data_IF_114909868483
#
_entry.id   IF_114909868483
#
_cell.length_a   1.000
_cell.length_b   1.000
_cell.length_c   1.000
_cell.angle_alpha   90.00
_cell.angle_beta   90.00
_cell.angle_gamma   90.00
#
_symmetry.space_group_name_H-M   'P 1'
#
loop_
_entity.id
_entity.type
_entity.pdbx_description
1 polymer ?
#
# COMPACT_ATOMS: atom_id res chain seq x y z
N UNK A 1 -13.41 -24.99 0.54
CA UNK A 1 -13.84 -24.65 1.71
C UNK A 1 -15.19 -25.21 2.22
N UNK A 2 -16.01 -24.90 1.50
CA UNK A 2 -17.88 -25.14 2.07
C UNK A 2 -17.81 -26.43 1.74
N UNK A 3 -17.60 -27.04 0.99
CA UNK A 3 -17.20 -28.61 0.29
C UNK A 3 -16.87 -29.46 1.00
N UNK A 4 -15.80 -28.98 1.91
CA UNK A 4 -14.46 -30.14 2.94
C UNK A 4 -14.87 -30.21 4.11
N UNK A 5 -16.29 -28.66 4.50
CA UNK A 5 -16.07 -28.84 6.20
C UNK A 5 -17.95 -29.49 5.98
N UNK A 6 -18.36 -29.56 5.06
CA UNK A 6 -20.16 -29.70 4.72
C UNK A 6 -20.41 -31.15 3.45
N UNK A 7 -19.08 -32.09 4.01
CA UNK A 7 -19.21 -33.02 3.00
C UNK A 7 -20.43 -34.02 3.38
N UNK A 8 -20.96 -34.00 4.56
CA UNK A 8 -21.77 -35.10 4.41
C UNK A 8 -23.19 -34.13 4.39
N UNK A 9 -23.43 -33.23 3.34
CA UNK A 9 -24.61 -33.08 3.62
C UNK A 9 -25.51 -33.47 2.04
N UNK A 10 -26.96 -33.83 2.28
CA UNK A 10 -26.95 -34.36 1.04
C UNK A 10 -26.79 -33.07 -0.38
N UNK A 11 -26.61 -33.04 -1.19
CA UNK A 11 -26.07 -32.16 -2.52
C UNK A 11 -26.68 -30.96 -3.13
N UNK A 12 -28.35 -31.17 -3.02
CA UNK A 12 -29.20 -30.08 -3.01
C UNK A 12 -28.99 -29.04 -1.90
N UNK A 13 -28.75 -29.55 -0.26
CA UNK A 13 -28.66 -28.62 0.34
C UNK A 13 -27.21 -27.79 0.42
N UNK A 14 -26.02 -29.23 -0.12
CA UNK A 14 -24.53 -28.72 0.05
C UNK A 14 -24.34 -27.10 -1.49
N UNK A 15 -25.39 -27.50 -2.63
CA UNK A 15 -25.42 -26.58 -3.69
C UNK A 15 -26.24 -25.55 -2.83
N UNK A 16 -27.08 -25.42 -2.28
CA UNK A 16 -28.01 -24.08 -1.74
C UNK A 16 -27.34 -23.91 -0.56
N UNK A 17 -26.78 -23.74 0.55
CA UNK A 17 -25.20 -23.40 0.80
C UNK A 17 -24.18 -22.34 0.14
N UNK A 18 -23.35 -23.51 -0.89
CA UNK A 18 -22.74 -22.64 -1.64
C UNK A 18 -23.07 -21.24 -2.25
N UNK A 19 -24.60 -21.32 -2.77
CA UNK A 19 -25.14 -20.62 -4.28
C UNK A 19 -25.41 -19.31 -2.77
N UNK A 20 -25.63 -19.31 -1.58
CA UNK A 20 -25.87 -18.16 -0.82
C UNK A 20 -24.66 -17.65 -0.31
N UNK A 21 -23.77 -18.76 -0.37
CA UNK A 21 -22.30 -17.73 0.27
C UNK A 21 -21.81 -17.03 -0.77
N UNK A 22 -22.22 -17.67 -2.24
CA UNK A 22 -21.15 -16.91 -3.40
C UNK A 22 -22.02 -15.72 -3.13
N UNK A 23 -23.41 -15.49 -3.59
CA UNK A 23 -23.88 -14.33 -3.40
C UNK A 23 -23.82 -13.86 -2.76
N UNK A 24 -23.87 -13.82 -1.43
CA UNK A 24 -23.78 -12.95 0.07
C UNK A 24 -22.40 -12.43 -0.24
N UNK A 25 -21.19 -13.18 -0.69
CA UNK A 25 -20.06 -12.79 -0.59
C UNK A 25 -19.18 -11.52 -2.01
N UNK A 26 -20.87 -11.94 -3.33
CA UNK A 26 -20.40 -11.19 -4.13
C UNK A 26 -21.43 -10.09 -4.33
N UNK A 27 -22.16 -9.92 -3.06
CA UNK A 27 -22.97 -8.40 -2.75
C UNK A 27 -22.36 -6.97 -2.35
N UNK A 28 -21.21 -7.58 -1.11
CA UNK A 28 -19.96 -6.76 -0.77
C UNK A 28 -19.19 -5.75 -1.86
N UNK A 29 -19.04 -6.61 -2.81
CA UNK A 29 -17.83 -5.78 -3.60
C UNK A 29 -18.88 -5.45 -5.04
N UNK A 30 -20.05 -5.58 -4.97
CA UNK A 30 -20.84 -5.73 -6.00
C UNK A 30 -20.77 -4.29 -6.58
N UNK A 31 -21.06 -3.07 -6.12
CA UNK A 31 -21.02 -1.73 -6.10
C UNK A 31 -19.75 -1.50 -6.90
N UNK A 32 -18.80 -2.25 -6.63
CA UNK A 32 -17.54 -1.38 -7.28
C UNK A 32 -17.45 -2.54 -8.28
N UNK A 33 -18.01 -4.11 -8.62
CA UNK A 33 -18.48 -4.25 -10.22
C UNK A 33 -18.75 -3.55 -11.19
N UNK A 34 -20.08 -2.96 -10.41
CA UNK A 34 -20.87 -2.02 -11.74
C UNK A 34 -20.07 -1.10 -11.85
N UNK A 35 -19.46 -0.41 -11.03
CA UNK A 35 -18.70 1.03 -11.49
C UNK A 35 -17.75 0.59 -12.10
N UNK A 36 -16.60 -0.54 -11.97
CA UNK A 36 -15.71 -0.72 -12.59
C UNK A 36 -16.43 -0.65 -14.11
N UNK A 37 -17.66 -1.71 -14.55
CA UNK A 37 -17.94 -1.79 -15.55
C UNK A 37 -18.57 -0.68 -16.50
N UNK A 38 -19.17 0.54 -15.44
CA UNK A 38 -19.44 1.41 -16.40
C UNK A 38 -18.02 2.24 -16.84
N UNK A 39 -17.13 2.18 -15.65
CA UNK A 39 -15.76 2.94 -16.19
C UNK A 39 -14.76 2.77 -17.33
N UNK A 40 -15.09 1.33 -17.41
CA UNK A 40 -13.50 0.38 -17.96
C UNK A 40 -14.14 -0.71 -18.49
N UNK A 41 -15.72 -0.22 -19.07
CA UNK A 41 -15.99 -1.81 -19.62
C UNK A 41 -15.88 -3.49 -19.37
N UNK A 42 -15.07 -3.30 -17.92
CA UNK A 42 -14.55 -4.86 -17.75
C UNK A 42 -14.58 -4.57 -15.72
N UNK A 43 -15.93 -5.60 -15.19
CA UNK A 43 -16.22 -5.81 -14.00
C UNK A 43 -15.06 -6.35 -13.17
N UNK A 44 -14.08 -6.36 -13.41
CA UNK A 44 -13.38 -7.07 -12.70
C UNK A 44 -12.01 -6.43 -13.24
N UNK A 45 -12.07 -5.52 -13.58
CA UNK A 45 -10.57 -4.07 -13.75
C UNK A 45 -9.69 -4.54 -12.58
N UNK A 46 -8.61 -4.27 -12.73
CA UNK A 46 -7.73 -4.34 -14.26
C UNK A 46 -7.50 -5.43 -14.74
N UNK A 47 -7.96 -6.82 -14.29
CA UNK A 47 -8.00 -8.37 -14.52
C UNK A 47 -8.47 -8.31 -16.08
N UNK A 48 -7.29 -8.90 -16.87
CA UNK A 48 -8.01 -8.30 -18.14
C UNK A 48 -8.15 -7.46 -19.14
N UNK A 49 -7.41 -6.41 -18.60
CA UNK A 49 -7.28 -5.01 -19.35
C UNK A 49 -6.12 -4.86 -19.57
N UNK A 50 -6.18 -3.84 -21.32
CA UNK A 50 -4.77 -3.45 -21.49
C UNK A 50 -3.79 -2.51 -20.85
N UNK A 51 -4.33 -2.47 -19.64
CA UNK A 51 -3.67 -1.38 -18.53
C UNK A 51 -3.53 -1.91 -17.55
N UNK A 52 -2.81 -3.10 -17.67
CA UNK A 52 -2.07 -3.90 -16.84
C UNK A 52 -0.44 -3.29 -16.49
N UNK A 53 -0.26 -2.14 -16.02
CA UNK A 53 0.72 -1.29 -15.79
C UNK A 53 0.62 -1.50 -14.26
N UNK A 54 0.46 -2.50 -13.35
CA UNK A 54 1.40 -2.36 -11.94
C UNK A 54 2.53 -2.39 -12.35
N UNK A 55 3.14 -1.26 -12.05
CA UNK A 55 4.46 -0.56 -11.81
C UNK A 55 5.75 -1.70 -10.51
N UNK A 56 5.81 -2.39 -10.69
CA UNK A 56 6.74 -3.37 -9.61
C UNK A 56 7.94 -3.62 -10.22
N UNK A 57 8.87 -2.61 -10.43
CA UNK A 57 10.08 -3.30 -10.41
C UNK A 57 10.60 -3.69 -11.82
N UNK A 58 10.79 -2.76 -12.99
CA UNK A 58 11.82 -2.28 -14.15
C UNK A 58 11.72 -3.62 -15.07
N UNK A 59 10.69 -4.12 -15.34
CA UNK A 59 10.64 -5.19 -16.10
C UNK A 59 9.41 -5.06 -16.34
N UNK A 60 9.12 -4.07 -18.09
CA UNK A 60 7.82 -4.51 -18.63
C UNK A 60 7.83 -6.01 -19.05
N UNK A 61 7.05 -6.62 -18.36
CA UNK A 61 6.92 -8.05 -19.37
C UNK A 61 5.41 -7.80 -19.52
N UNK A 62 5.09 -8.04 -20.26
CA UNK A 62 3.78 -7.53 -20.04
C UNK A 62 2.94 -9.19 -19.94
N UNK A 63 1.76 -8.62 -18.56
CA UNK A 63 1.73 -9.79 -17.65
C UNK A 63 0.26 -10.61 -18.45
N UNK A 64 0.43 -10.60 -20.09
CA UNK A 64 -0.47 -10.96 -20.77
C UNK A 64 -0.34 -12.64 -20.67
N UNK A 65 0.12 -13.73 -19.77
CA UNK A 65 -0.18 -14.78 -19.98
C UNK A 65 -0.30 -15.35 -18.75
N UNK A 66 -0.18 -15.48 -17.50
CA UNK A 66 0.48 -16.14 -16.35
C UNK A 66 0.07 -15.55 -15.26
N UNK A 67 -1.41 -15.54 -14.44
CA UNK A 67 -1.94 -15.02 -13.57
C UNK A 67 -1.68 -16.12 -12.61
N UNK A 68 -1.24 -17.60 -13.33
CA UNK A 68 -0.98 -18.61 -12.62
C UNK A 68 0.38 -18.80 -12.28
N UNK A 69 1.02 -19.29 -11.24
CA UNK A 69 2.01 -19.85 -11.25
C UNK A 69 2.68 -19.40 -9.45
N UNK A 70 3.45 -19.81 -9.38
CA UNK A 70 4.47 -19.87 -7.93
C UNK A 70 4.45 -18.61 -7.46
N UNK A 71 3.79 -17.40 -6.42
CA UNK A 71 4.19 -16.52 -6.44
C UNK A 71 5.17 -15.89 -5.34
N UNK A 72 6.52 -16.15 -5.94
CA UNK A 72 7.25 -15.90 -4.51
C UNK A 72 7.87 -14.65 -4.20
N UNK A 73 6.98 -13.67 -5.09
CA UNK A 73 6.93 -12.36 -4.27
C UNK A 73 6.20 -12.05 -2.77
N UNK A 74 5.59 -12.95 -2.22
CA UNK A 74 5.04 -12.98 -0.77
C UNK A 74 6.38 -13.59 0.18
N UNK A 75 7.62 -14.27 -0.06
CA UNK A 75 8.40 -14.37 0.50
C UNK A 75 9.45 -13.11 0.59
N UNK A 76 9.21 -11.83 -0.04
CA UNK A 76 10.01 -10.80 -0.45
C UNK A 76 10.31 -10.40 1.29
N UNK A 77 11.75 -9.58 1.25
CA UNK A 77 11.40 -8.93 2.64
C UNK A 77 10.96 -7.70 2.88
N UNK A 78 10.55 -6.77 1.36
CA UNK A 78 9.56 -5.52 1.18
C UNK A 78 8.23 -5.79 1.14
N UNK A 79 8.00 -7.26 1.15
CA UNK A 79 6.21 -7.05 2.25
C UNK A 79 6.19 -7.62 3.14
N UNK A 80 7.22 -7.81 3.89
CA UNK A 80 7.46 -7.50 5.65
C UNK A 80 6.76 -6.93 6.24
N UNK A 81 7.54 -5.21 5.46
CA UNK A 81 6.83 -3.97 5.58
C UNK A 81 5.77 -3.61 6.74
N UNK A 82 4.73 -4.60 5.68
CA UNK A 82 2.88 -4.74 5.54
C UNK A 82 2.66 -4.92 6.61
N UNK A 83 3.25 -6.38 7.17
CA UNK A 83 2.56 -6.96 8.38
C UNK A 83 2.84 -5.93 9.70
N UNK A 84 1.76 -5.93 10.06
CA UNK A 84 1.36 -5.11 11.22
C UNK A 84 2.85 -6.18 12.81
N UNK A 85 3.08 -5.13 13.26
CA UNK A 85 3.65 -5.74 14.66
C UNK A 85 3.54 -6.71 15.30
N UNK A 86 2.07 -6.76 15.81
CA UNK A 86 0.92 -7.93 15.92
C UNK A 86 1.82 -9.79 15.57
N UNK A 87 1.74 -9.47 13.85
CA UNK A 87 2.15 -10.53 13.17
C UNK A 87 3.77 -11.15 13.32
N UNK A 88 4.47 -10.63 13.64
CA UNK A 88 5.99 -10.64 14.43
C UNK A 88 5.39 -11.33 15.71
N UNK A 89 5.37 -10.76 16.64
CA UNK A 89 4.52 -11.33 18.01
C UNK A 89 4.20 -12.69 18.27
N UNK A 90 3.24 -12.95 17.37
CA UNK A 90 2.43 -14.05 17.45
C UNK A 90 3.03 -14.84 16.97
N UNK A 91 4.33 -14.59 15.49
CA UNK A 91 4.98 -15.66 15.37
C UNK A 91 6.21 -16.30 16.47
N UNK A 92 6.50 -15.40 17.34
CA UNK A 92 7.45 -15.75 18.32
C UNK A 92 6.38 -16.12 19.31
N UNK A 93 5.33 -16.39 19.61
CA UNK A 93 4.60 -16.75 20.51
C UNK A 93 4.17 -18.49 19.88
N UNK A 94 3.99 -18.41 18.29
CA UNK A 94 3.57 -20.14 18.03
C UNK A 94 4.68 -20.67 17.70
N UNK A 95 5.82 -20.12 17.83
CA UNK A 95 7.46 -21.08 18.10
C UNK A 95 6.99 -21.54 19.60
N UNK A 96 7.02 -20.52 20.74
CA UNK A 96 7.11 -21.12 22.07
C UNK A 96 5.69 -21.85 22.39
N UNK A 97 4.59 -21.87 21.24
CA UNK A 97 3.44 -22.94 21.67
C UNK A 97 3.15 -23.92 20.76
N UNK A 98 4.14 -24.27 19.53
CA UNK A 98 3.61 -24.70 18.30
C UNK A 98 2.87 -25.81 18.68
N UNK A 99 3.04 -27.06 19.40
CA UNK A 99 2.64 -28.31 19.40
C UNK A 99 0.85 -28.14 19.73
N UNK A 100 0.54 -26.92 20.61
CA UNK A 100 -0.95 -26.17 21.56
C UNK A 100 -1.68 -26.05 20.27
N UNK A 101 -0.39 -24.91 19.41
CA UNK A 101 -1.57 -23.73 18.65
C UNK A 101 -2.03 -24.73 17.29
N UNK A 102 -1.45 -25.85 16.87
CA UNK A 102 -1.69 -26.62 15.88
C UNK A 102 -2.74 -27.54 16.06
N UNK A 103 -2.79 -28.18 17.27
CA UNK A 103 -3.86 -28.96 17.58
C UNK A 103 -5.42 -28.12 17.99
N UNK A 104 -4.90 -26.45 18.21
CA UNK A 104 -6.28 -25.75 18.35
C UNK A 104 -6.93 -25.48 16.65
N UNK A 105 -5.68 -25.04 16.06
CA UNK A 105 -5.86 -24.73 14.77
C UNK A 105 -6.53 -25.55 13.65
N UNK A 106 -6.93 -26.91 13.99
CA UNK A 106 -7.27 -27.59 13.39
C UNK A 106 -8.70 -28.42 13.68
N UNK A 107 -9.27 -27.82 14.68
CA UNK A 107 -10.18 -27.76 15.22
C UNK A 107 -11.46 -26.46 14.69
N UNK A 108 -10.36 -25.59 14.37
CA UNK A 108 -11.47 -24.06 14.00
C UNK A 108 -11.52 -24.15 12.96
N UNK A 109 -12.93 -24.52 12.29
CA UNK A 109 -13.29 -24.58 10.82
C UNK A 109 -12.87 -23.61 9.70
N UNK A 110 -12.75 -22.31 10.07
CA UNK A 110 -11.88 -20.91 9.75
C UNK A 110 -10.53 -21.06 9.20
N UNK A 111 -9.91 -21.82 10.35
CA UNK A 111 -8.53 -21.80 10.16
C UNK A 111 -8.29 -22.79 8.40
N UNK A 112 -9.51 -23.44 8.16
CA UNK A 112 -9.06 -24.19 6.90
C UNK A 112 -9.23 -23.45 6.00
N UNK A 113 -10.31 -22.71 6.18
CA UNK A 113 -10.58 -21.19 4.66
C UNK A 113 -9.08 -20.49 4.56
N UNK A 114 -8.42 -19.91 5.57
CA UNK A 114 -7.95 -19.17 5.37
C UNK A 114 -6.18 -20.38 4.58
N UNK A 115 -6.13 -21.41 5.08
CA UNK A 115 -5.47 -22.49 4.86
C UNK A 115 -5.41 -22.41 3.14
N UNK A 116 -6.76 -22.78 2.61
CA UNK A 116 -7.21 -22.53 1.08
C UNK A 116 -6.43 -21.55 0.27
N UNK A 117 -6.82 -20.15 1.14
CA UNK A 117 -7.04 -19.03 1.02
C UNK A 117 -5.51 -18.45 0.22
N UNK A 118 -5.00 -19.19 0.80
CA UNK A 118 -3.08 -18.96 1.53
C UNK A 118 -2.87 -19.73 -0.01
N UNK A 119 -3.15 -21.25 -0.12
CA UNK A 119 -2.49 -21.63 -1.01
C UNK A 119 -3.39 -21.53 -2.45
N UNK A 120 -4.32 -20.74 -2.32
CA UNK A 120 -4.67 -19.92 -3.97
C UNK A 120 -3.73 -18.74 -3.84
N UNK A 121 -3.42 -17.87 -3.38
CA UNK A 121 -2.32 -16.83 -3.33
C UNK A 121 -1.08 -17.32 -3.85
N UNK A 122 -1.00 -18.78 -3.23
CA UNK A 122 0.81 -19.34 -3.61
C UNK A 122 0.48 -19.35 -4.98
N UNK A 123 -0.80 -19.90 -5.59
CA UNK A 123 -0.57 -20.10 -6.94
C UNK A 123 -1.02 -18.69 -7.88
N UNK A 124 -2.04 -17.92 -7.42
CA UNK A 124 -2.29 -16.38 -7.97
C UNK A 124 -0.77 -15.18 -7.77
N UNK A 125 -0.41 -15.04 -9.09
CA UNK A 125 0.87 -14.03 -8.85
C UNK A 125 -0.17 -12.58 -8.25
N UNK A 126 0.29 -12.18 -7.62
CA UNK A 126 -0.12 -10.78 -6.70
C UNK A 126 1.04 -9.82 -6.76
N UNK A 127 1.09 -8.88 -6.90
CA UNK A 127 3.07 -8.38 -7.41
C UNK A 127 2.90 -7.01 -6.01
N UNK A 128 1.09 -7.06 -5.12
CA UNK A 128 1.59 -6.57 -3.72
C UNK A 128 1.38 -6.86 -2.55
N UNK A 129 2.33 -7.02 -1.65
CA UNK A 129 2.13 -7.98 -0.53
C UNK A 129 0.82 -7.79 0.12
N UNK A 130 0.13 -6.43 -0.09
CA UNK A 130 -0.46 -5.59 0.63
C UNK A 130 -2.14 -6.65 0.36
N UNK A 131 -2.46 -7.51 -0.91
CA UNK A 131 -3.38 -8.10 -1.62
C UNK A 131 -2.67 -9.66 -0.48
N UNK A 132 -1.67 -10.06 0.31
CA UNK A 132 -1.39 -11.12 0.96
C UNK A 132 -2.49 -11.77 2.11
N UNK A 133 -3.86 -10.88 1.53
CA UNK A 133 -4.97 -10.94 2.92
C UNK A 133 -4.76 -12.97 3.17
N UNK A 134 -4.70 -13.69 2.71
CA UNK A 134 -4.61 -14.77 3.42
C UNK A 134 -3.90 -15.32 4.42
N UNK A 135 -2.45 -14.84 3.94
CA UNK A 135 -1.06 -15.22 4.82
C UNK A 135 -1.09 -14.20 6.04
N UNK A 136 -1.80 -13.03 6.02
CA UNK A 136 -2.15 -12.29 7.44
C UNK A 136 -3.70 -13.05 8.04
N UNK A 137 -4.03 -13.20 7.87
CA UNK A 137 -5.08 -13.97 8.20
C UNK A 137 -5.00 -15.00 9.09
N UNK A 138 -4.12 -16.09 8.57
CA UNK A 138 -3.46 -17.16 9.15
C UNK A 138 -2.80 -16.57 9.95
N UNK A 139 -2.14 -15.70 9.78
CA UNK A 139 -0.45 -15.21 11.15
C UNK A 139 -1.94 -14.82 12.16
N UNK A 140 -2.83 -14.04 11.54
CA UNK A 140 -3.27 -13.42 12.95
C UNK A 140 -4.48 -14.49 14.08
N UNK A 141 -4.61 -15.78 12.90
CA UNK A 141 -5.64 -16.93 13.51
C UNK A 141 -4.62 -17.74 14.52
N UNK A 142 -3.49 -17.69 14.34
CA UNK A 142 -1.77 -18.46 14.94
C UNK A 142 -1.52 -17.44 15.95
N UNK A 143 -1.75 -16.14 16.16
CA UNK A 143 -1.71 -15.29 17.07
C UNK A 143 -2.31 -15.30 18.07
N UNK A 144 -3.91 -15.63 17.94
CA UNK A 144 -4.75 -14.97 18.53
C UNK A 144 -4.98 -16.91 19.16
N UNK A 145 -4.67 -17.84 18.49
CA UNK A 145 -4.24 -19.05 19.15
C UNK A 145 -3.07 -19.30 20.56
N UNK A 146 -2.42 -18.31 19.82
CA UNK A 146 -0.73 -18.10 20.93
C UNK A 146 -0.87 -17.76 22.17
N UNK A 147 -1.97 -16.85 22.57
CA UNK A 147 -2.05 -15.79 23.08
C UNK A 147 -2.77 -16.05 24.02
N UNK A 148 -4.17 -16.84 23.16
CA UNK A 148 -4.96 -17.78 24.32
C UNK A 148 -4.35 -18.82 25.61
N UNK A 149 -2.61 -19.45 25.27
CA UNK A 149 -2.14 -20.18 26.09
C UNK A 149 -1.58 -19.15 27.12
N UNK A 150 -0.94 -18.06 26.70
CA UNK A 150 -0.60 -17.26 27.59
C UNK A 150 -1.15 -16.49 28.48
N UNK A 151 -2.80 -16.25 28.70
CA UNK A 151 -3.20 -15.50 29.33
C UNK A 151 -3.79 -16.64 30.20
N UNK A 152 -4.28 -17.79 29.74
CA UNK A 152 -4.33 -18.93 30.72
C UNK A 152 -3.79 -18.76 32.01
N UNK A 153 -2.02 -18.35 31.36
CA UNK A 153 -0.90 -18.51 32.69
C UNK A 153 -0.54 -17.44 33.74
N UNK A 154 -0.73 -16.68 33.18
CA UNK A 154 -0.41 -15.15 33.99
C UNK A 154 -1.39 -14.01 33.56
N UNK A 155 -1.90 -13.11 35.24
CA UNK A 155 -2.97 -12.31 34.54
C UNK A 155 -2.21 -11.17 34.36
N UNK A 156 -0.83 -11.06 34.57
CA UNK A 156 -0.17 -9.48 34.24
C UNK A 156 -0.10 -9.73 32.96
N UNK A 157 0.65 -10.91 32.40
CA UNK A 157 0.68 -10.81 30.99
C UNK A 157 -0.40 -10.35 30.40
N UNK A 158 -1.68 -10.74 30.61
CA UNK A 158 -3.10 -10.61 29.76
C UNK A 158 -3.10 -9.43 29.97
N UNK A 159 -3.09 -8.44 31.00
CA UNK A 159 -3.43 -6.90 31.12
C UNK A 159 -2.58 -6.26 30.42
N UNK A 160 -1.07 -6.68 30.34
CA UNK A 160 -0.25 -6.05 29.30
C UNK A 160 -0.38 -5.86 27.82
N UNK A 161 -1.01 -6.86 27.38
CA UNK A 161 -1.32 -7.47 25.93
C UNK A 161 -2.69 -6.63 25.83
N UNK A 162 -3.75 -6.58 26.73
CA UNK A 162 -4.82 -5.99 26.45
C UNK A 162 -4.47 -4.39 26.35
N UNK A 163 -3.80 -3.65 27.18
CA UNK A 163 -2.94 -2.48 26.92
C UNK A 163 -2.78 -2.48 25.27
N UNK A 164 -1.74 -3.18 25.11
CA UNK A 164 -0.66 -2.88 24.18
C UNK A 164 -1.67 -2.74 23.01
N UNK A 165 -2.76 -3.96 22.70
CA UNK A 165 -3.78 -3.95 21.66
C UNK A 165 -5.19 -2.80 21.50
N UNK A 166 -5.38 -1.95 23.00
CA UNK A 166 -6.08 -1.38 23.11
C UNK A 166 -5.11 -0.05 22.20
N UNK A 167 -3.77 0.12 22.58
CA UNK A 167 -3.25 1.20 22.38
C UNK A 167 -2.86 1.36 20.79
N UNK A 168 -2.99 0.10 20.33
CA UNK A 168 -2.85 -0.24 18.42
C UNK A 168 -4.11 0.03 17.93
N UNK A 169 -5.41 -0.53 18.60
CA UNK A 169 -6.44 -0.75 17.65
C UNK A 169 -7.05 1.13 17.72
N UNK A 170 -6.55 1.68 18.85
CA UNK A 170 -7.21 2.96 19.77
C UNK A 170 -6.67 3.76 18.13
N UNK A 171 -5.48 4.00 18.29
CA UNK A 171 -4.63 4.16 16.85
C UNK A 171 -5.08 4.39 15.33
N UNK A 172 -5.43 2.75 15.47
CA UNK A 172 -6.15 2.60 14.10
C UNK A 172 -7.38 2.94 13.91
N UNK A 173 -7.98 3.19 14.96
CA UNK A 173 -9.61 3.77 15.02
C UNK A 173 -9.85 5.55 15.00
N UNK A 174 -8.87 5.59 15.51
CA UNK A 174 -8.69 7.60 15.35
C UNK A 174 -8.25 7.76 13.82
N UNK A 175 -7.34 7.13 12.92
CA UNK A 175 -7.16 7.42 11.99
C UNK A 175 -8.22 6.86 10.94
N UNK A 176 -8.74 6.32 11.00
CA UNK A 176 -10.12 5.48 10.43
C UNK A 176 -11.16 6.66 10.58
N UNK A 177 -11.21 6.75 11.94
CA UNK A 177 -12.05 8.37 11.95
C UNK A 177 -11.72 9.59 10.98
N UNK A 178 -10.25 10.07 11.00
CA UNK A 178 -9.93 10.95 9.96
C UNK A 178 -10.18 10.70 8.50
N UNK A 179 -10.48 9.36 8.03
CA UNK A 179 -10.33 8.84 6.58
C UNK A 179 -12.29 8.89 6.55
N UNK A 180 -12.86 8.46 6.89
CA UNK A 180 -13.95 7.95 7.01
C UNK A 180 -14.84 9.16 6.59
N UNK A 181 -14.85 10.43 6.84
CA UNK A 181 -15.31 11.79 5.90
C UNK A 181 -14.83 11.55 4.80
N UNK A 182 -14.11 11.57 3.95
CA UNK A 182 -13.66 10.92 3.00
C UNK A 182 -14.16 9.81 2.12
N UNK A 183 -14.26 9.12 2.56
CA UNK A 183 -14.91 7.48 2.12
C UNK A 183 -16.29 7.75 2.03
N UNK A 184 -16.94 8.43 3.17
CA UNK A 184 -18.58 8.80 3.05
C UNK A 184 -18.63 9.64 1.91
N UNK A 185 -17.95 10.64 1.44
CA UNK A 185 -17.81 11.59 1.08
C UNK A 185 -18.60 12.89 1.39
N UNK A 186 -18.37 13.08 2.62
CA UNK A 186 -18.49 14.55 3.36
C UNK A 186 -17.35 15.52 3.68
N UNK A 187 -16.10 15.14 3.15
CA UNK A 187 -14.98 15.87 3.09
C UNK A 187 -14.57 16.15 1.43
N UNK A 188 -14.12 17.02 0.81
CA UNK A 188 -13.79 17.03 -0.28
C UNK A 188 -12.14 16.78 -0.36
N UNK A 189 -11.28 16.78 -1.25
CA UNK A 189 -10.38 16.16 -1.77
C UNK A 189 -9.34 16.84 -0.95
N UNK A 190 -9.32 18.70 -0.83
CA UNK A 190 -8.51 18.98 0.08
C UNK A 190 -8.83 18.71 1.63
N UNK A 191 -10.45 18.99 2.08
CA UNK A 191 -10.50 19.22 3.45
C UNK A 191 -10.09 18.10 4.11
N UNK A 192 -9.95 16.78 3.12
CA UNK A 192 -9.59 15.16 3.61
C UNK A 192 -7.66 15.39 3.70
N UNK A 193 -7.31 15.63 2.77
CA UNK A 193 -5.82 15.74 2.45
C UNK A 193 -4.93 17.01 3.65
N UNK A 194 -5.55 17.56 4.02
CA UNK A 194 -5.48 19.03 4.84
C UNK A 194 -5.08 18.08 6.23
N UNK A 195 -6.68 17.61 6.56
CA UNK A 195 -6.37 16.59 8.32
C UNK A 195 -5.50 15.72 7.91
N UNK A 196 -5.18 14.74 6.89
CA UNK A 196 -4.41 13.60 6.78
C UNK A 196 -2.93 13.90 6.83
N UNK A 197 -2.80 14.44 6.40
CA UNK A 197 -1.75 14.53 5.79
C UNK A 197 -0.69 16.15 6.48
N UNK A 198 -1.38 16.32 6.89
CA UNK A 198 -0.20 17.43 7.70
C UNK A 198 0.31 16.34 9.40
N UNK A 199 -0.23 15.07 9.57
CA UNK A 199 0.31 14.13 10.63
C UNK A 199 1.52 13.72 9.67
N UNK A 200 1.00 13.40 8.43
CA UNK A 200 2.00 12.37 7.34
C UNK A 200 2.73 13.14 7.19
N UNK A 201 4.39 13.60 7.48
CA UNK A 201 5.34 13.96 7.14
C UNK A 201 6.28 13.86 5.53
N UNK A 202 5.38 13.07 4.89
CA UNK A 202 6.26 12.29 3.88
C UNK A 202 5.44 13.01 2.56
N UNK A 203 3.82 13.12 2.74
CA UNK A 203 3.26 13.25 1.28
C UNK A 203 2.52 14.74 1.07
N UNK A 204 2.25 14.89 -0.24
CA UNK A 204 1.90 16.22 -1.00
C UNK A 204 0.88 17.01 -0.60
N UNK A 205 1.51 18.66 -0.39
CA UNK A 205 1.08 19.17 0.50
C UNK A 205 1.28 20.48 -0.64
N UNK A 206 -0.26 21.14 -1.08
CA UNK A 206 0.19 22.39 -1.83
C UNK A 206 0.12 23.91 -0.52
N UNK A 207 1.21 23.95 -0.08
CA UNK A 207 1.39 24.82 0.93
C UNK A 207 0.85 26.09 0.70
N UNK A 208 0.01 26.69 1.35
CA UNK A 208 -0.79 28.02 0.71
C UNK A 208 -1.32 28.06 -0.64
N UNK A 209 -1.61 27.05 -1.33
CA UNK A 209 -2.07 27.24 -2.97
C UNK A 209 -0.95 27.77 -3.82
N UNK A 210 0.34 27.63 -3.09
CA UNK A 210 1.56 27.83 -3.74
C UNK A 210 2.03 27.28 -5.14
N UNK A 211 1.53 26.11 -4.85
CA UNK A 211 1.90 24.99 -6.55
C UNK A 211 0.85 25.65 -7.63
N UNK A 212 -0.55 26.29 -7.35
CA UNK A 212 -1.31 26.42 -8.76
C UNK A 212 -0.84 28.12 -9.02
N UNK A 213 0.36 28.63 -8.27
CA UNK A 213 0.92 30.19 -8.59
C UNK A 213 1.97 29.21 -9.74
N UNK A 214 2.81 28.60 -9.27
CA UNK A 214 4.32 28.24 -10.20
C UNK A 214 4.15 26.57 -10.69
N UNK A 215 3.15 25.95 -10.65
CA UNK A 215 2.94 24.62 -11.87
C UNK A 215 1.57 24.50 -12.22
N UNK A 216 1.11 24.11 -13.36
CA UNK A 216 0.74 23.84 -14.22
C UNK A 216 0.42 22.67 -14.13
N UNK A 217 -0.91 22.08 -14.96
CA UNK A 217 -1.07 21.11 -15.21
C UNK A 217 -0.56 20.31 -16.64
N UNK A 218 0.20 21.24 -16.83
CA UNK A 218 1.85 20.80 -18.27
C UNK A 218 2.72 21.08 -17.72
N UNK A 219 3.40 21.57 -16.42
CA UNK A 219 4.66 21.20 -15.95
C UNK A 219 4.74 19.32 -15.89
N UNK A 220 5.77 19.02 -16.30
CA UNK A 220 6.25 17.73 -15.62
C UNK A 220 7.55 18.43 -14.50
N UNK A 221 6.68 17.79 -13.30
CA UNK A 221 7.68 18.09 -12.01
C UNK A 221 8.59 16.89 -11.84
N UNK A 222 9.94 16.92 -11.58
CA UNK A 222 10.67 15.73 -11.11
C UNK A 222 10.81 16.31 -9.81
N UNK A 223 10.54 15.21 -8.83
CA UNK A 223 10.66 15.02 -7.02
C UNK A 223 11.55 14.41 -6.40
N UNK A 224 12.26 14.86 -5.61
CA UNK A 224 12.98 13.98 -4.72
C UNK A 224 12.75 13.89 -3.49
N UNK A 225 12.76 12.95 -2.49
CA UNK A 225 12.98 12.99 -1.40
C UNK A 225 10.94 13.04 -1.02
N UNK A 226 10.25 13.47 -2.08
CA UNK A 226 8.80 13.20 -1.57
C UNK A 226 8.00 12.80 -2.43
N UNK A 227 7.02 11.82 -1.78
CA UNK A 227 6.05 10.59 -2.04
C UNK A 227 4.81 10.55 -2.05
N UNK A 228 4.42 10.37 -3.08
CA UNK A 228 2.94 10.37 -2.99
C UNK A 228 2.12 11.92 -3.26
N UNK A 229 1.77 12.19 -5.07
CA UNK A 229 1.63 13.04 -5.15
C UNK A 229 0.18 12.68 -6.40
N UNK A 230 -0.08 11.70 -5.75
CA UNK A 230 -1.40 10.34 -6.53
C UNK A 230 -2.61 11.56 -6.79
N UNK A 231 -2.65 12.67 -5.98
CA UNK A 231 -3.69 13.80 -6.01
C UNK A 231 -3.37 14.91 -6.52
N UNK A 232 -1.86 15.11 -7.14
CA UNK A 232 -1.60 16.40 -7.54
C UNK A 232 -2.19 16.53 -9.10
N UNK A 233 -2.45 17.66 -9.29
CA UNK A 233 -3.00 18.15 -10.76
C UNK A 233 -2.22 18.20 -12.07
N UNK A 234 -0.57 17.95 -11.76
CA UNK A 234 0.45 17.80 -12.55
C UNK A 234 0.72 16.79 -12.86
N UNK A 235 1.46 16.90 -13.78
CA UNK A 235 2.24 15.31 -13.97
C UNK A 235 4.01 15.23 -13.52
N UNK A 236 3.91 14.20 -12.77
CA UNK A 236 5.29 14.49 -11.80
C UNK A 236 6.16 12.87 -11.89
N UNK A 237 6.94 12.96 -11.86
CA UNK A 237 8.24 11.80 -11.70
C UNK A 237 9.01 11.35 -10.91
N UNK A 238 9.22 10.60 -9.85
CA UNK A 238 10.72 10.43 -9.13
C UNK A 238 11.57 10.47 -9.98
N UNK A 239 12.67 11.02 -9.32
CA UNK A 239 14.02 11.36 -9.53
C UNK A 239 14.64 10.17 -9.65
N UNK A 240 14.76 9.23 -8.89
CA UNK A 240 14.90 7.66 -9.19
C UNK A 240 14.84 7.04 -10.54
N UNK A 241 13.57 7.39 -11.14
CA UNK A 241 13.19 7.09 -12.62
C UNK A 241 13.81 7.87 -13.67
N UNK A 242 14.48 9.01 -13.36
CA UNK A 242 15.39 9.82 -14.72
C UNK A 242 16.39 9.05 -14.26
N UNK A 243 17.50 9.09 -13.04
CA UNK A 243 18.93 8.74 -12.97
C UNK A 243 19.07 7.19 -12.57
N UNK A 244 19.44 6.65 -13.55
CA UNK A 244 19.92 5.39 -13.60
C UNK A 244 21.16 5.51 -12.73
N UNK A 245 21.52 4.37 -12.06
CA UNK A 245 22.61 4.23 -10.76
C UNK A 245 24.12 4.46 -12.20
N UNK A 246 24.02 4.44 -13.52
CA UNK A 246 25.55 4.76 -14.04
C UNK A 246 24.99 5.97 -14.89
N UNK A 247 24.10 6.50 -15.07
CA UNK A 247 23.54 7.69 -15.73
C UNK A 247 22.86 8.53 -14.88
N UNK A 248 23.99 9.87 -14.63
CA UNK A 248 23.51 10.51 -13.62
C UNK A 248 23.94 12.27 -14.42
N UNK A 249 23.07 12.60 -14.90
CA UNK A 249 23.37 13.80 -15.83
C UNK A 249 22.52 14.53 -15.58
N UNK A 250 22.37 16.34 -15.27
CA UNK A 250 21.17 17.40 -15.66
C UNK A 250 20.70 17.23 -16.03
N UNK A 251 21.63 17.03 -17.60
CA UNK A 251 20.46 17.44 -18.98
C UNK A 251 19.96 16.15 -19.86
N UNK A 252 19.81 15.58 -18.49
CA UNK A 252 18.41 14.37 -18.54
C UNK A 252 17.38 14.52 -17.92
N UNK A 253 17.36 16.14 -16.98
CA UNK A 253 15.86 16.39 -16.62
C UNK A 253 15.33 16.88 -17.61
N UNK A 254 16.08 17.26 -19.06
CA UNK A 254 15.47 18.48 -19.93
C UNK A 254 15.28 17.44 -21.06
N UNK A 255 15.94 16.24 -21.34
CA UNK A 255 15.71 15.44 -22.02
C UNK A 255 14.27 14.57 -21.91
N UNK A 256 13.65 14.42 -20.42
CA UNK A 256 12.65 13.86 -19.85
C UNK A 256 11.78 15.02 -20.17
N UNK A 257 11.99 16.17 -21.03
CA UNK A 257 11.32 17.48 -20.52
C UNK A 257 10.26 17.84 -19.05
N UNK A 258 11.32 17.38 -18.19
CA UNK A 258 11.22 17.90 -16.87
C UNK A 258 11.63 19.77 -16.95
N UNK A 259 10.15 20.08 -16.39
CA UNK A 259 10.11 22.10 -16.23
C UNK A 259 10.16 22.28 -15.02
N UNK A 260 9.92 21.46 -13.82
CA UNK A 260 10.24 21.98 -12.23
C UNK A 260 10.47 20.60 -11.86
N UNK A 261 11.66 21.02 -10.38
CA UNK A 261 12.53 20.29 -9.78
C UNK A 261 11.74 20.77 -8.31
N UNK A 262 11.52 19.40 -7.89
CA UNK A 262 11.02 20.22 -6.36
C UNK A 262 11.80 18.90 -5.24
N UNK A 263 12.60 19.64 -4.37
CA UNK A 263 13.24 19.04 -3.84
C UNK A 263 12.96 19.54 -2.15
N UNK A 264 12.98 17.70 -1.25
CA UNK A 264 13.03 18.27 0.13
C UNK A 264 14.46 17.63 0.72
N UNK A 265 14.46 18.81 1.83
CA UNK A 265 15.67 18.59 2.62
C UNK A 265 16.58 19.75 2.19
N UNK A 266 16.74 20.16 1.22
CA UNK A 266 18.10 21.40 0.97
C UNK A 266 17.98 21.90 -0.66
N UNK A 267 19.01 22.44 -0.82
CA UNK A 267 19.00 23.29 -1.92
C UNK A 267 19.55 22.10 -2.91
N UNK A 268 19.26 23.11 -4.39
CA UNK A 268 19.95 22.67 -5.08
C UNK A 268 21.34 22.03 -5.22
N UNK A 269 22.66 23.11 -4.31
CA UNK A 269 24.12 21.96 -4.40
C UNK A 269 23.95 20.98 -3.72
N UNK A 270 22.94 20.92 -2.36
CA UNK A 270 22.36 19.62 -1.97
C UNK A 270 22.00 18.67 -2.27
N UNK A 271 20.93 18.72 -3.32
CA UNK A 271 20.53 17.73 -4.65
C UNK A 271 21.71 17.19 -4.96
N UNK A 272 22.16 18.02 -5.47
CA UNK A 272 23.43 17.65 -7.51
C UNK A 272 24.70 16.96 -6.21
N UNK A 273 25.36 17.41 -4.98
CA UNK A 273 25.95 16.44 -4.25
C UNK A 273 25.54 15.31 -4.10
N UNK A 274 24.22 14.74 -3.29
CA UNK A 274 23.46 13.80 -2.61
C UNK A 274 24.00 12.64 -3.58
N UNK A 275 23.20 13.05 -5.06
CA UNK A 275 22.71 12.49 -6.07
C UNK A 275 24.21 12.19 -7.37
N UNK A 276 25.65 12.88 -6.69
CA UNK A 276 26.70 12.77 -7.78
C UNK A 276 26.02 13.19 -9.25
N UNK A 277 25.48 14.51 -9.55
CA UNK A 277 24.70 14.69 -10.66
C UNK A 277 25.96 15.28 -11.20
N UNK A 278 26.29 15.09 -12.17
CA UNK A 278 27.35 15.74 -13.82
C UNK A 278 26.37 16.69 -14.18
N UNK A 279 27.58 17.87 -14.20
CA UNK A 279 26.88 19.39 -15.15
C UNK A 279 25.84 19.90 -14.61
N UNK A 280 25.58 19.77 -12.93
CA UNK A 280 24.23 20.39 -12.35
C UNK A 280 25.32 21.72 -11.75
N UNK A 281 24.55 22.90 -11.99
CA UNK A 281 24.57 23.91 -11.69
C UNK A 281 23.83 25.09 -11.01
N UNK A 282 23.63 25.87 -10.51
CA UNK A 282 22.08 26.75 -9.75
C UNK A 282 22.20 28.21 -11.35
N UNK A 283 22.96 27.86 -12.22
CA UNK A 283 22.63 28.84 -13.14
C UNK A 283 21.87 28.10 -13.86
N UNK A 284 21.55 26.38 -14.37
CA UNK A 284 20.99 25.99 -14.91
C UNK A 284 18.93 25.92 -14.00
N UNK A 285 18.98 26.45 -12.98
CA UNK A 285 17.75 26.51 -12.06
C UNK A 285 17.37 28.19 -11.77
N UNK A 286 15.57 28.29 -11.15
CA UNK A 286 15.71 29.43 -10.88
C UNK A 286 14.76 28.76 -9.40
N UNK A 287 15.54 29.39 -8.69
CA UNK A 287 14.67 29.31 -7.40
C UNK A 287 12.99 29.95 -7.38
N UNK A 288 11.99 29.40 -7.56
CA UNK A 288 10.23 29.63 -7.34
C UNK A 288 9.90 30.12 -6.40
N UNK A 289 9.91 29.01 -5.15
CA UNK A 289 9.71 29.30 -3.53
C UNK A 289 10.55 28.28 -2.76
N UNK A 290 10.56 28.61 -1.95
CA UNK A 290 11.40 28.08 -0.43
C UNK A 290 9.88 28.15 0.52
N UNK A 291 9.62 27.05 0.84
CA UNK A 291 8.65 26.38 1.80
C UNK A 291 9.44 26.72 3.33
N UNK A 292 8.64 26.64 4.49
CA UNK A 292 9.11 27.38 5.70
C UNK A 292 9.81 26.14 6.47
N UNK A 293 10.63 26.92 7.34
CA UNK A 293 12.08 25.95 8.21
C UNK A 293 11.34 24.67 8.67
N UNK A 294 10.34 25.48 9.71
CA UNK A 294 9.28 24.77 10.61
C UNK A 294 8.99 22.89 10.39
N UNK A 295 8.63 22.93 8.89
CA UNK A 295 7.96 22.14 8.31
C UNK A 295 9.03 20.93 7.23
N UNK A 296 10.56 21.35 7.88
CA UNK A 296 11.47 20.75 6.80
C UNK A 296 12.02 21.96 5.60
N UNK A 297 12.80 21.92 5.08
CA UNK A 297 13.31 22.29 3.84
C UNK A 297 12.51 22.17 2.51
N UNK A 298 12.05 22.65 2.20
CA UNK A 298 11.25 22.20 0.76
C UNK A 298 11.65 23.23 -0.44
N UNK A 299 12.18 23.28 -1.31
CA UNK A 299 12.75 24.13 -2.60
C UNK A 299 11.92 23.76 -3.91
N UNK A 300 11.67 24.64 -4.54
CA UNK A 300 11.02 24.24 -5.68
C UNK A 300 11.36 25.50 -6.84
N UNK A 301 12.03 24.67 -7.88
CA UNK A 301 12.66 25.48 -8.90
C UNK A 301 12.15 25.07 -10.51
N UNK A 302 12.67 26.35 -11.22
CA UNK A 302 11.95 26.17 -12.45
C UNK A 302 13.43 25.27 -13.16
N UNK A 303 13.28 24.69 -14.01
CA UNK A 303 14.43 24.35 -14.73
C UNK A 303 14.89 25.22 -16.11
N UNK A 304 15.78 26.06 -16.25
CA UNK A 304 16.11 27.18 -17.26
C UNK A 304 16.14 26.23 -18.49
N UNK A 305 15.53 26.33 -19.50
CA UNK A 305 15.81 25.75 -21.13
C UNK A 305 16.86 26.28 -21.46
#
# INVERSE_FOLDING_TARGET
YLIIINKNLKINNLIKLVTVFIFSSLSVPLIWYIRSFIITGNPIYPIFSKLEYLEVNNIAAPLSSNYFGINWNMFLPENMVVYSPLFFLGVIFLFLTFNKAIKHIKHFPLSIFFILLMLEQFIVKVDLGRYLLAWYTIAITIVSAGVFFIFEKNKLSRIIFICLFFVIFFYYFINTILILPYGLGWADKNAYLTRVLYRDNASYYDFDRLFNKWISDKDLVATDGIVGFYYADFNYIDIGFIFSKDKRSFDLLKEKKVTRLLIKGGDIEWFCKRLAIKGCSKEKVKLLATYPPDIKKYNLYSIEK
#
